data_IF_050252332624
#
_entry.id   IF_050252332624
#
_cell.length_a   1.000
_cell.length_b   1.000
_cell.length_c   1.000
_cell.angle_alpha   90.00
_cell.angle_beta   90.00
_cell.angle_gamma   90.00
#
_symmetry.space_group_name_H-M   'P 1'
#
loop_
_entity.id
_entity.type
_entity.pdbx_description
1 polymer ?
#
# COMPACT_ATOMS: atom_id res chain seq x y z
N UNK A 1 7.56 -16.15 -1.08
CA UNK A 1 6.77 -16.58 -2.80
C UNK A 1 7.75 -16.67 -3.72
N UNK A 2 7.72 -17.66 -4.41
CA UNK A 2 8.33 -17.53 -5.48
C UNK A 2 7.62 -16.87 -6.36
N UNK A 3 8.26 -16.82 -7.76
CA UNK A 3 8.24 -16.10 -9.04
C UNK A 3 6.65 -16.34 -9.39
N UNK A 4 6.26 -17.52 -9.63
CA UNK A 4 5.81 -18.31 -10.06
C UNK A 4 4.18 -18.37 -9.18
N UNK A 5 4.43 -18.01 -7.69
CA UNK A 5 2.99 -17.61 -7.10
C UNK A 5 2.80 -16.16 -6.54
N UNK A 6 3.93 -15.37 -7.23
CA UNK A 6 3.38 -13.99 -7.26
C UNK A 6 2.80 -13.49 -8.70
N UNK A 7 3.07 -14.47 -9.85
CA UNK A 7 2.36 -14.35 -11.25
C UNK A 7 0.93 -13.92 -10.97
N UNK A 8 0.54 -14.98 -9.54
CA UNK A 8 -1.11 -15.09 -9.82
C UNK A 8 -1.40 -13.85 -8.40
N UNK A 9 -0.70 -13.02 -8.30
CA UNK A 9 -0.81 -11.52 -7.60
C UNK A 9 -0.66 -10.52 -8.03
N UNK A 10 -2.01 -9.77 -7.20
CA UNK A 10 -1.68 -8.40 -7.71
C UNK A 10 -0.15 -7.50 -7.92
N UNK A 11 0.92 -8.21 -6.76
CA UNK A 11 2.20 -7.68 -6.89
C UNK A 11 3.33 -8.54 -7.78
N UNK A 12 2.97 -8.95 -8.46
CA UNK A 12 3.45 -9.01 -9.16
C UNK A 12 4.67 -8.34 -9.92
N UNK A 13 4.34 -7.45 -10.21
CA UNK A 13 4.99 -5.86 -10.49
C UNK A 13 6.42 -5.46 -9.93
N UNK A 14 6.11 -6.14 -8.52
CA UNK A 14 7.29 -6.42 -7.91
C UNK A 14 8.59 -7.03 -7.79
N UNK A 15 8.10 -7.76 -8.80
CA UNK A 15 9.66 -8.98 -9.30
C UNK A 15 10.36 -7.93 -9.96
N UNK A 16 11.62 -8.16 -9.78
CA UNK A 16 12.73 -7.78 -11.00
C UNK A 16 12.61 -7.96 -12.32
N UNK A 17 12.43 -7.36 -13.18
CA UNK A 17 12.17 -7.52 -14.28
C UNK A 17 13.64 -7.98 -14.83
N UNK A 18 14.51 -7.91 -14.55
CA UNK A 18 15.68 -8.65 -14.95
C UNK A 18 15.62 -10.45 -14.68
N UNK A 19 14.64 -10.57 -13.73
CA UNK A 19 14.14 -12.08 -13.53
C UNK A 19 12.93 -12.56 -14.40
N UNK A 20 12.21 -11.92 -15.40
CA UNK A 20 11.79 -12.70 -16.05
C UNK A 20 12.18 -13.22 -17.31
N UNK A 21 11.99 -13.95 -17.60
CA UNK A 21 12.08 -15.18 -18.63
C UNK A 21 11.50 -15.26 -20.19
N UNK A 22 10.63 -14.89 -19.94
CA UNK A 22 9.58 -14.95 -21.00
C UNK A 22 8.66 -14.03 -21.77
N UNK A 23 8.61 -13.15 -22.43
CA UNK A 23 7.22 -12.35 -23.02
C UNK A 23 6.29 -12.35 -22.01
N UNK A 24 5.43 -13.71 -21.94
CA UNK A 24 4.27 -13.46 -21.37
C UNK A 24 4.42 -13.36 -19.80
N UNK A 25 5.66 -13.64 -19.48
CA UNK A 25 5.95 -13.19 -18.10
C UNK A 25 6.24 -11.57 -18.43
N UNK A 26 7.12 -11.07 -18.60
CA UNK A 26 6.71 -9.55 -19.02
C UNK A 26 4.73 -9.01 -19.47
N UNK A 27 4.43 -9.86 -19.84
CA UNK A 27 2.76 -9.28 -20.26
C UNK A 27 2.12 -9.33 -19.52
N UNK A 28 2.38 -10.39 -18.08
CA UNK A 28 1.91 -10.76 -16.59
C UNK A 28 2.04 -9.84 -15.77
N UNK A 29 3.28 -8.78 -15.72
CA UNK A 29 4.00 -8.01 -15.27
C UNK A 29 3.52 -6.97 -15.26
N UNK A 30 3.33 -6.45 -16.93
CA UNK A 30 2.10 -5.40 -17.17
C UNK A 30 1.23 -4.97 -16.52
N UNK A 31 0.09 -6.57 -16.90
CA UNK A 31 -0.94 -6.37 -16.43
C UNK A 31 -1.27 -5.87 -15.10
N UNK A 32 -0.13 -6.84 -14.31
CA UNK A 32 -0.22 -6.44 -13.30
C UNK A 32 0.11 -5.05 -12.63
N UNK A 33 0.95 -4.24 -13.14
CA UNK A 33 1.07 -2.56 -13.26
C UNK A 33 -0.30 -2.19 -13.44
N UNK A 34 -0.93 -2.41 -14.55
CA UNK A 34 -1.97 -1.86 -15.08
C UNK A 34 -3.26 -1.82 -14.08
N UNK A 35 -3.33 -3.03 -13.34
CA UNK A 35 -4.46 -2.81 -12.59
C UNK A 35 -4.48 -2.84 -11.11
N UNK A 36 -2.81 -2.31 -10.93
CA UNK A 36 -2.50 -1.61 -9.67
C UNK A 36 -2.55 -0.03 -9.71
N UNK A 37 -2.48 0.52 -8.89
CA UNK A 37 -2.44 1.91 -9.01
C UNK A 37 -0.83 2.56 -9.37
N UNK A 38 -0.28 2.13 -10.06
CA UNK A 38 0.90 2.50 -10.41
C UNK A 38 1.14 3.69 -11.76
N UNK A 39 1.98 4.26 -11.14
CA UNK A 39 2.12 5.96 -12.39
C UNK A 39 3.66 5.46 -12.73
N UNK A 40 3.75 6.32 -13.70
CA UNK A 40 5.71 6.30 -14.25
C UNK A 40 5.98 7.79 -14.16
N UNK A 41 6.93 8.24 -13.35
CA UNK A 41 7.83 9.19 -13.62
C UNK A 41 8.91 9.20 -13.84
N UNK A 42 9.31 10.39 -14.48
CA UNK A 42 10.36 10.58 -14.98
C UNK A 42 11.10 11.65 -14.05
N UNK A 43 12.62 11.60 -13.67
CA UNK A 43 13.74 12.21 -12.83
C UNK A 43 14.79 12.38 -13.22
N UNK A 44 16.29 13.77 -14.18
CA UNK A 44 16.23 13.44 -15.03
C UNK A 44 16.78 12.48 -15.85
N UNK A 45 15.57 12.01 -16.86
CA UNK A 45 15.80 11.08 -17.93
C UNK A 45 15.46 9.71 -17.40
N UNK A 46 15.60 9.43 -16.24
CA UNK A 46 15.30 7.79 -15.43
C UNK A 46 13.49 7.88 -15.74
N UNK A 47 13.46 6.61 -15.59
CA UNK A 47 12.03 6.70 -15.20
C UNK A 47 11.59 5.62 -13.87
N UNK A 48 10.96 5.95 -13.48
CA UNK A 48 10.27 5.24 -11.97
C UNK A 48 9.05 4.96 -12.26
N UNK A 49 8.23 3.80 -12.09
CA UNK A 49 7.35 2.97 -11.52
C UNK A 49 7.21 3.58 -10.11
N UNK A 50 6.10 4.29 -9.89
CA UNK A 50 5.80 4.41 -8.27
C UNK A 50 4.16 3.97 -8.13
N UNK A 51 4.27 2.64 -7.48
CA UNK A 51 2.64 2.51 -6.48
C UNK A 51 2.38 3.54 -6.16
N UNK A 52 0.71 4.13 -6.74
CA UNK A 52 0.27 5.43 -5.72
C UNK A 52 -0.09 5.52 -4.78
N UNK A 53 -1.33 3.74 -4.72
CA UNK A 53 -1.90 3.41 -3.95
C UNK A 53 -2.15 1.90 -3.91
N UNK A 54 -1.21 1.04 -2.50
CA UNK A 54 -1.99 -0.12 -2.05
C UNK A 54 -3.33 -0.07 -1.42
N UNK A 55 -4.22 -0.85 -1.85
CA UNK A 55 -5.39 -1.62 -1.13
C UNK A 55 -5.04 -2.37 -0.05
N UNK A 56 -5.21 -2.38 1.19
CA UNK A 56 -5.10 -3.53 2.30
C UNK A 56 -5.80 -3.70 2.58
N UNK A 57 -7.49 -3.67 2.57
CA UNK A 57 -8.61 -4.31 3.10
C UNK A 57 -9.77 -4.02 3.03
N UNK A 58 -10.88 -4.72 3.59
CA UNK A 58 -12.41 -3.95 3.73
C UNK A 58 -12.69 -4.55 4.78
N UNK A 59 -13.15 -3.38 5.45
CA UNK A 59 -14.24 -4.08 6.49
C UNK A 59 -15.28 -3.28 6.43
N UNK A 60 -16.09 -4.20 6.87
CA UNK A 60 -17.81 -3.40 7.29
C UNK A 60 -18.35 -2.38 6.03
N UNK A 61 -17.71 -2.73 4.89
CA UNK A 61 -18.34 -1.20 4.05
C UNK A 61 -16.74 -0.55 4.12
N UNK A 62 -15.65 -0.28 5.10
CA UNK A 62 -14.74 0.66 4.93
C UNK A 62 -13.57 0.12 4.04
N UNK A 63 -12.95 1.15 2.95
CA UNK A 63 -12.00 0.48 2.59
C UNK A 63 -10.70 1.13 2.64
N UNK A 64 -9.71 0.34 3.32
CA UNK A 64 -8.41 0.21 3.88
C UNK A 64 -7.46 0.63 2.96
N UNK A 65 -6.64 1.78 2.92
CA UNK A 65 -5.50 1.80 1.48
C UNK A 65 -4.01 2.63 2.89
N UNK A 66 -3.05 2.24 1.61
CA UNK A 66 -2.08 3.29 1.93
C UNK A 66 -1.52 3.74 0.54
N UNK A 67 -1.20 5.56 0.44
CA UNK A 67 -0.40 6.27 -0.65
C UNK A 67 1.07 5.37 -0.56
N UNK A 68 1.99 5.76 -1.48
CA UNK A 68 3.19 5.51 -1.34
C UNK A 68 3.61 6.80 -1.45
N UNK A 69 3.14 8.01 -2.03
CA UNK A 69 3.26 9.13 -1.73
C UNK A 69 3.30 9.76 -0.52
N UNK A 70 3.17 9.19 0.36
CA UNK A 70 2.67 9.60 1.87
C UNK A 70 3.88 9.87 2.86
N UNK A 71 3.26 10.90 3.76
CA UNK A 71 4.70 11.28 4.38
C UNK A 71 4.53 11.01 5.70
N UNK A 72 5.70 11.01 6.80
CA UNK A 72 5.84 10.91 8.36
C UNK A 72 4.72 11.70 8.60
N UNK A 73 3.69 11.13 9.76
CA UNK A 73 4.01 9.97 10.65
C UNK A 73 3.70 8.57 9.62
N UNK A 74 3.96 7.52 9.72
CA UNK A 74 3.21 5.99 9.00
C UNK A 74 2.10 6.15 9.24
N UNK A 75 1.00 6.02 8.24
CA UNK A 75 -0.23 6.40 8.58
C UNK A 75 -0.97 5.48 7.32
N UNK A 76 -2.70 5.09 7.51
CA UNK A 76 -3.41 4.67 6.46
C UNK A 76 -4.52 5.00 6.26
N UNK A 77 -4.94 5.04 5.51
CA UNK A 77 -6.72 6.01 4.92
C UNK A 77 -7.95 4.77 4.78
N UNK A 78 -9.00 5.27 5.52
CA UNK A 78 -10.05 4.98 5.22
C UNK A 78 -11.30 5.62 4.47
N UNK A 79 -11.69 4.58 3.67
CA UNK A 79 -12.57 5.47 3.01
C UNK A 79 -13.79 4.67 3.06
N UNK A 80 -15.55 5.27 2.87
CA UNK A 80 -16.67 4.61 2.87
C UNK A 80 -17.37 6.12 2.35
N UNK A 81 -18.88 5.76 2.29
CA UNK A 81 -20.04 6.86 2.30
C UNK A 81 -19.81 7.83 3.37
N UNK A 82 -19.31 7.43 4.69
CA UNK A 82 -19.54 8.13 5.63
C UNK A 82 -18.04 8.31 6.87
N UNK A 83 -17.32 8.16 5.98
CA UNK A 83 -15.72 8.36 6.69
C UNK A 83 -14.89 8.66 5.62
N UNK A 84 -13.85 9.62 5.62
CA UNK A 84 -12.98 9.38 4.89
C UNK A 84 -12.20 10.48 5.83
N UNK A 85 -10.69 9.22 6.31
CA UNK A 85 -9.65 9.63 7.48
C UNK A 85 -8.68 8.92 7.30
N UNK A 86 -7.43 9.58 8.27
CA UNK A 86 -6.28 9.08 7.75
C UNK A 86 -5.98 8.47 9.61
N UNK A 87 -5.43 7.62 9.58
CA UNK A 87 -5.08 6.60 11.36
C UNK A 87 -3.60 6.80 11.60
N UNK A 88 -2.68 6.98 12.59
CA UNK A 88 -1.44 6.56 12.27
C UNK A 88 -1.82 4.88 12.65
N UNK A 89 -0.45 4.34 11.85
CA UNK A 89 -0.19 2.81 11.90
C UNK A 89 -0.01 2.48 13.43
N UNK A 90 1.04 2.89 14.40
CA UNK A 90 1.61 2.80 15.60
C UNK A 90 0.17 2.71 16.58
N UNK A 91 -0.62 3.19 16.75
CA UNK A 91 -1.57 3.41 17.43
C UNK A 91 -3.31 3.61 17.02
N UNK A 92 -3.50 3.64 15.92
CA UNK A 92 -4.26 3.37 15.07
C UNK A 92 -5.27 4.95 15.87
N UNK A 93 -4.61 6.40 16.31
CA UNK A 93 -5.30 7.39 16.19
C UNK A 93 -5.18 8.40 15.22
N UNK A 94 -6.52 8.86 14.84
CA UNK A 94 -7.00 9.49 14.07
C UNK A 94 -6.10 11.32 13.84
N UNK A 95 -4.95 11.22 12.79
CA UNK A 95 -4.58 12.15 12.36
C UNK A 95 -5.41 13.29 11.31
N UNK A 96 -6.18 12.62 10.26
CA UNK A 96 -6.91 13.69 9.59
C UNK A 96 -8.42 13.22 9.23
N UNK A 97 -9.38 13.87 8.89
CA UNK A 97 -10.76 13.72 8.38
C UNK A 97 -11.78 13.66 9.70
N UNK A 98 -12.38 12.59 9.45
CA UNK A 98 -13.83 12.75 10.00
C UNK A 98 -14.08 11.07 9.85
N UNK A 99 -14.63 10.57 11.38
CA UNK A 99 -15.29 9.12 11.45
C UNK A 99 -16.33 8.92 12.84
N UNK A 100 -17.14 8.76 12.51
CA UNK A 100 -18.13 8.76 13.82
C UNK A 100 -17.84 7.62 14.95
N UNK A 101 -18.33 7.63 16.19
CA UNK A 101 -17.41 6.50 17.37
C UNK A 101 -17.74 5.15 16.87
N UNK A 102 -19.31 4.67 15.86
CA UNK A 102 -19.30 3.16 15.69
C UNK A 102 -18.47 3.14 14.88
N UNK A 103 -17.73 3.54 13.78
CA UNK A 103 -16.58 3.18 13.05
C UNK A 103 -15.48 3.50 13.43
N UNK A 104 -15.12 4.23 14.17
CA UNK A 104 -13.73 4.33 14.95
C UNK A 104 -13.51 3.33 15.73
N UNK A 105 -14.09 2.55 16.91
CA UNK A 105 -14.40 0.94 17.86
C UNK A 105 -14.25 0.10 16.68
N UNK A 106 -14.65 -0.01 15.39
CA UNK A 106 -14.53 -1.07 14.57
C UNK A 106 -12.85 -0.88 13.85
N UNK A 107 -12.61 0.69 13.29
CA UNK A 107 -11.47 0.29 12.89
C UNK A 107 -10.08 0.31 13.72
N UNK A 108 -9.80 0.36 15.14
CA UNK A 108 -9.51 0.19 16.52
C UNK A 108 -9.40 -1.69 16.49
N UNK A 109 -10.43 -2.13 16.72
CA UNK A 109 -10.63 -3.42 16.92
C UNK A 109 -9.97 -4.43 15.22
N UNK A 110 -9.99 -3.86 14.44
CA UNK A 110 -9.74 -4.30 13.43
C UNK A 110 -7.90 -4.00 12.86
N UNK A 111 -7.53 -3.11 13.61
CA UNK A 111 -6.10 -2.59 13.62
C UNK A 111 -4.99 -3.46 14.39
N UNK A 112 -5.41 -3.61 15.59
CA UNK A 112 -4.85 -4.89 16.55
C UNK A 112 -4.17 -5.99 15.66
N UNK A 113 -5.03 -6.27 15.15
CA UNK A 113 -4.82 -7.74 14.05
C UNK A 113 -4.18 -7.12 12.67
N UNK A 114 -4.12 -6.09 12.28
CA UNK A 114 -3.63 -5.36 10.74
C UNK A 114 -2.15 -4.81 11.07
N UNK A 115 -2.33 -4.14 12.37
CA UNK A 115 -0.80 -3.55 12.39
C UNK A 115 0.32 -4.03 11.78
N UNK A 116 0.86 -5.45 11.68
CA UNK A 116 1.95 -5.94 10.95
C UNK A 116 1.27 -6.16 9.73
N UNK A 117 0.49 -6.18 8.75
CA UNK A 117 0.46 -5.83 7.63
C UNK A 117 0.55 -4.64 6.97
N UNK A 118 -0.01 -3.88 8.01
CA UNK A 118 0.30 -2.51 7.36
C UNK A 118 1.41 -1.74 7.62
N UNK A 119 2.01 -2.26 8.68
CA UNK A 119 3.76 -2.17 8.24
C UNK A 119 4.36 -2.70 7.12
N UNK A 120 3.60 -3.25 7.11
CA UNK A 120 4.60 -4.44 5.94
C UNK A 120 4.46 -3.44 4.57
N UNK A 121 3.04 -3.31 4.30
CA UNK A 121 2.67 -2.60 3.21
C UNK A 121 3.28 -1.14 3.14
N UNK A 122 3.03 -0.47 3.93
CA UNK A 122 4.01 0.53 4.27
C UNK A 122 5.09 0.88 4.04
N UNK A 123 5.69 -0.30 4.21
CA UNK A 123 7.28 -0.20 3.88
C UNK A 123 7.66 -0.94 2.42
N UNK A 124 6.82 -1.50 2.18
CA UNK A 124 7.01 -1.99 0.58
C UNK A 124 6.41 -0.34 0.04
N UNK A 125 5.62 0.00 -0.01
CA UNK A 125 5.26 1.09 -0.74
C UNK A 125 5.91 2.65 -1.12
N UNK A 126 7.30 2.86 -0.23
CA UNK A 126 8.19 3.76 -0.73
C UNK A 126 9.28 3.36 -1.36
N UNK A 127 9.63 4.87 -2.25
CA UNK A 127 10.48 4.57 -3.09
C UNK A 127 12.04 4.37 -2.43
N UNK A 128 12.77 3.54 -3.00
CA UNK A 128 14.22 2.86 -2.69
C UNK A 128 14.70 4.23 -2.06
N UNK A 129 14.40 5.32 -2.34
CA UNK A 129 15.46 6.53 -1.81
C UNK A 129 14.83 7.06 -0.72
N UNK A 130 14.37 6.90 -0.20
CA UNK A 130 13.20 7.23 0.81
C UNK A 130 14.08 7.61 2.39
N UNK A 131 14.48 8.89 2.68
CA UNK A 131 15.02 9.29 3.94
C UNK A 131 14.50 8.70 4.98
N UNK A 132 13.80 8.32 5.60
CA UNK A 132 13.22 7.84 6.66
C UNK A 132 13.43 6.68 6.50
N UNK A 133 14.21 6.03 7.49
CA UNK A 133 13.95 4.53 7.45
C UNK A 133 12.97 3.61 7.67
N UNK A 134 13.47 1.76 7.64
CA UNK A 134 12.28 1.12 8.36
C UNK A 134 11.05 1.27 9.16
N UNK A 135 10.04 1.30 9.00
CA UNK A 135 8.97 1.55 10.73
C UNK A 135 9.32 0.21 10.89
N UNK A 136 9.51 0.35 12.13
CA UNK A 136 9.11 -1.18 12.74
C UNK A 136 8.21 -1.03 13.51
N UNK A 137 7.26 -0.42 13.93
CA UNK A 137 6.22 -0.61 14.53
C UNK A 137 6.84 -1.49 16.16
N UNK A 138 6.02 -0.68 17.45
CA UNK A 138 6.57 -1.67 18.80
C UNK A 138 5.37 -2.56 19.37
#
# INVERSE_FOLDING_TARGET
MSIEELKKTPYFHLVDSAKLESITDYAAWLEAILHNACSVYEENGELFLIETKQFVARLDGLKIEIYANEHPPPHFHVKSPNVNASFDIENCTLLEGAVNNKDLKKIQFWHKRAKLILVDIWNSSRPTSCPVGKFLGV
#
